data_IF_533337928072
#
_entry.id   IF_533337928072
#
_cell.length_a   1.000
_cell.length_b   1.000
_cell.length_c   1.000
_cell.angle_alpha   90.00
_cell.angle_beta   90.00
_cell.angle_gamma   90.00
#
_symmetry.space_group_name_H-M   'P 1'
#
loop_
_entity.id
_entity.type
_entity.pdbx_description
1 polymer ?
#
# COMPACT_ATOMS: atom_id res chain seq x y z
N UNK A 1 2.79 42.97 56.75
CA UNK A 1 2.09 41.56 56.86
C UNK A 1 0.97 42.08 56.35
N UNK A 2 0.88 41.33 55.07
CA UNK A 2 -0.92 40.70 54.47
C UNK A 2 -0.46 39.54 53.83
N UNK A 3 -1.29 38.73 54.09
CA UNK A 3 -1.63 37.02 53.71
C UNK A 3 -2.25 37.04 52.49
N UNK A 4 -1.75 36.98 51.15
CA UNK A 4 -2.68 36.88 50.27
C UNK A 4 -2.62 35.23 49.96
N UNK A 5 -3.99 34.40 50.55
CA UNK A 5 -4.24 33.26 50.32
C UNK A 5 -4.47 32.89 48.41
N UNK A 6 -3.27 32.21 47.89
CA UNK A 6 -4.52 32.13 46.26
C UNK A 6 -5.03 30.98 46.49
N UNK A 7 -6.03 31.27 46.00
CA UNK A 7 -6.64 29.46 45.67
C UNK A 7 -7.03 29.28 44.29
N UNK A 8 -6.36 27.85 44.04
CA UNK A 8 -6.28 27.85 42.34
C UNK A 8 -7.40 26.62 42.14
N UNK A 9 -8.37 27.02 41.20
CA UNK A 9 -9.28 26.15 41.33
C UNK A 9 -9.08 25.22 39.72
N UNK A 10 -9.08 24.02 40.44
CA UNK A 10 -9.16 22.87 39.40
C UNK A 10 -10.08 22.69 38.34
N UNK A 11 -10.05 23.11 36.92
CA UNK A 11 -10.43 22.82 35.71
C UNK A 11 -10.51 21.45 35.18
N UNK A 12 -11.23 20.61 35.94
CA UNK A 12 -11.95 19.09 35.11
C UNK A 12 -12.69 19.56 34.36
N UNK A 13 -11.80 19.04 32.80
CA UNK A 13 -12.61 19.35 31.41
C UNK A 13 -12.89 18.13 31.36
N UNK A 14 -14.38 17.46 30.58
CA UNK A 14 -14.80 15.75 30.57
C UNK A 14 -13.98 15.59 29.43
N UNK A 15 -13.53 14.42 29.78
CA UNK A 15 -12.64 13.59 28.12
C UNK A 15 -14.24 12.95 27.59
N UNK A 16 -14.53 13.40 26.70
CA UNK A 16 -15.28 13.01 25.36
C UNK A 16 -14.47 11.55 25.08
N UNK A 17 -15.22 10.09 25.36
CA UNK A 17 -14.67 9.23 25.09
C UNK A 17 -15.45 8.99 23.35
N UNK A 18 -14.98 9.20 22.49
CA UNK A 18 -15.64 9.30 20.80
C UNK A 18 -15.53 7.39 21.41
N UNK A 19 -16.44 7.00 20.99
CA UNK A 19 -16.60 5.67 20.57
C UNK A 19 -15.79 4.84 19.80
N UNK A 20 -15.64 3.52 19.81
CA UNK A 20 -15.36 2.59 18.42
C UNK A 20 -16.09 2.62 17.61
N UNK A 21 -15.90 2.72 15.76
CA UNK A 21 -16.68 2.68 15.32
C UNK A 21 -17.43 1.25 14.82
N UNK A 22 -18.47 1.11 14.86
CA UNK A 22 -19.47 0.12 14.25
C UNK A 22 -18.60 -0.30 12.64
N UNK A 23 -18.40 -1.79 12.50
CA UNK A 23 -18.18 -2.41 11.32
C UNK A 23 -19.33 -2.72 10.60
N UNK A 24 -19.99 -1.92 9.50
CA UNK A 24 -20.94 -2.75 8.66
C UNK A 24 -20.88 -4.54 8.52
N UNK A 25 -21.84 -4.66 9.09
CA UNK A 25 -22.01 -6.43 8.77
C UNK A 25 -22.95 -6.06 7.85
N UNK A 26 -23.14 -6.46 6.79
CA UNK A 26 -23.94 -6.77 5.81
C UNK A 26 -23.85 -8.40 5.76
N UNK A 27 -25.30 -8.60 5.73
CA UNK A 27 -25.38 -10.52 6.30
C UNK A 27 -26.16 -10.30 4.32
N UNK A 28 -25.08 -11.67 4.02
CA UNK A 28 -25.79 -11.85 2.61
C UNK A 28 -26.70 -12.93 2.99
N UNK A 29 -27.89 -12.43 2.46
CA UNK A 29 -29.26 -13.78 2.60
C UNK A 29 -29.52 -13.72 1.05
N UNK A 30 -29.74 -14.32 0.58
CA UNK A 30 -31.13 -15.37 -0.57
C UNK A 30 -30.83 -14.82 -2.38
N UNK A 31 -30.62 -16.01 -2.52
CA UNK A 31 -30.77 -16.45 -4.19
C UNK A 31 -32.33 -15.71 -4.42
N UNK A 32 -32.32 -15.62 -5.28
CA UNK A 32 -34.14 -15.74 -5.90
C UNK A 32 -33.10 -15.52 -7.93
N UNK A 33 -33.72 -17.13 -8.05
CA UNK A 33 -33.91 -17.32 -9.53
C UNK A 33 -34.84 -16.70 -10.47
N UNK A 34 -34.24 -16.12 -11.56
CA UNK A 34 -34.72 -15.83 -12.64
C UNK A 34 -34.30 -16.51 -13.98
N UNK A 35 -34.79 -17.29 -14.37
CA UNK A 35 -34.60 -17.95 -15.77
C UNK A 35 -35.34 -16.40 -16.50
N UNK A 36 -34.46 -15.99 -17.93
CA UNK A 36 -34.84 -14.77 -18.35
C UNK A 36 -33.64 -14.75 -19.67
N UNK A 37 -34.83 -15.26 -20.42
CA UNK A 37 -34.36 -15.28 -21.91
C UNK A 37 -33.45 -14.06 -22.84
N UNK A 38 -32.73 -14.60 -23.64
CA UNK A 38 -32.07 -13.07 -24.13
C UNK A 38 -33.02 -12.93 -25.54
N UNK A 39 -32.88 -11.68 -26.00
CA UNK A 39 -32.99 -11.81 -27.36
C UNK A 39 -31.74 -11.18 -27.59
N UNK A 40 -31.19 -11.83 -29.23
CA UNK A 40 -30.54 -11.48 -29.37
C UNK A 40 -31.16 -10.07 -31.01
N UNK A 41 -30.71 -8.79 -30.80
CA UNK A 41 -30.95 -7.98 -31.79
C UNK A 41 -29.60 -7.28 -32.02
N UNK A 42 -29.50 -7.05 -33.34
CA UNK A 42 -28.28 -6.02 -33.80
C UNK A 42 -28.49 -4.59 -33.54
N UNK A 43 -27.46 -4.01 -33.20
CA UNK A 43 -27.63 -2.66 -33.77
C UNK A 43 -26.15 -1.95 -33.97
N UNK A 44 -25.33 -1.89 -35.28
CA UNK A 44 -24.18 -1.62 -36.14
C UNK A 44 -24.18 0.08 -35.60
N UNK A 45 -23.45 0.65 -34.57
CA UNK A 45 -22.72 2.05 -34.41
C UNK A 45 -21.16 1.72 -34.72
N UNK A 46 -21.30 2.20 -35.87
CA UNK A 46 -20.11 3.14 -36.35
C UNK A 46 -19.63 4.02 -35.52
N UNK A 47 -18.86 3.57 -34.67
CA UNK A 47 -18.21 5.33 -33.73
C UNK A 47 -16.73 5.09 -34.15
N UNK A 48 -16.71 5.95 -35.04
CA UNK A 48 -15.23 6.09 -35.03
C UNK A 48 -14.36 7.26 -33.68
N UNK A 49 -14.35 6.35 -33.11
CA UNK A 49 -13.15 6.98 -31.72
C UNK A 49 -11.58 6.98 -32.35
N UNK A 50 -11.00 7.31 -31.43
CA UNK A 50 -9.66 7.39 -31.83
C UNK A 50 -9.42 5.82 -31.17
N UNK A 51 -8.22 5.25 -32.09
CA UNK A 51 -7.89 4.28 -32.02
C UNK A 51 -6.73 4.05 -31.05
N UNK A 52 -7.67 3.10 -30.20
CA UNK A 52 -7.37 2.77 -28.86
C UNK A 52 -5.69 2.01 -29.03
N UNK A 53 -4.54 2.87 -28.77
CA UNK A 53 -2.99 2.42 -29.17
C UNK A 53 -3.25 1.29 -27.92
N UNK A 54 -3.36 -0.36 -28.53
CA UNK A 54 -3.12 -1.54 -27.78
C UNK A 54 -1.34 -1.34 -26.85
N UNK A 55 -1.67 -0.92 -25.56
CA UNK A 55 -0.07 -1.18 -24.51
C UNK A 55 0.07 -2.58 -24.98
N UNK A 56 0.82 -2.86 -25.56
CA UNK A 56 1.99 -3.79 -26.25
C UNK A 56 2.24 -4.39 -24.77
N UNK A 57 1.93 -4.54 -24.09
CA UNK A 57 2.48 -5.34 -22.93
C UNK A 57 3.70 -6.20 -22.76
N UNK A 58 4.59 -6.57 -22.98
CA UNK A 58 5.77 -7.64 -23.06
C UNK A 58 5.27 -8.71 -22.70
N UNK A 59 5.89 -9.96 -23.11
CA UNK A 59 5.79 -11.17 -22.93
C UNK A 59 5.71 -11.75 -21.59
N UNK A 60 5.52 -12.76 -21.70
CA UNK A 60 5.22 -13.27 -20.15
C UNK A 60 6.36 -13.89 -19.86
N UNK A 61 6.69 -13.23 -18.73
CA UNK A 61 8.60 -13.92 -17.90
C UNK A 61 8.42 -15.77 -17.72
N UNK A 62 9.59 -15.84 -18.21
CA UNK A 62 9.38 -17.51 -17.74
C UNK A 62 11.17 -17.29 -17.31
N UNK A 63 10.69 -17.97 -16.06
CA UNK A 63 12.15 -18.07 -15.18
C UNK A 63 11.75 -18.90 -14.30
N UNK A 64 12.48 -19.34 -13.35
CA UNK A 64 12.52 -20.24 -12.25
C UNK A 64 12.38 -19.69 -11.04
N UNK A 65 11.90 -20.50 -9.84
CA UNK A 65 11.73 -20.10 -8.58
C UNK A 65 12.32 -18.94 -8.30
N UNK A 66 11.94 -18.04 -7.77
CA UNK A 66 12.74 -17.22 -6.42
C UNK A 66 13.47 -17.60 -5.28
N UNK A 67 14.73 -18.04 -5.61
CA UNK A 67 15.30 -18.79 -4.13
C UNK A 67 15.50 -17.74 -3.36
N UNK A 68 15.75 -16.94 -3.83
CA UNK A 68 16.18 -15.83 -2.54
C UNK A 68 15.17 -14.66 -2.57
N UNK A 69 13.75 -15.22 -2.01
CA UNK A 69 12.60 -14.16 -1.77
C UNK A 69 12.86 -13.88 0.18
N UNK A 70 13.06 -12.61 0.11
CA UNK A 70 12.56 -12.11 1.59
C UNK A 70 11.43 -11.48 1.59
N UNK A 71 10.24 -12.07 2.48
CA UNK A 71 9.11 -11.27 2.89
C UNK A 71 9.29 -10.21 3.90
N UNK A 72 8.65 -9.00 4.29
CA UNK A 72 8.30 -8.39 5.07
C UNK A 72 8.45 -8.52 6.56
N UNK A 73 9.30 -8.12 7.16
CA UNK A 73 9.61 -8.50 8.65
C UNK A 73 8.46 -7.54 9.52
N UNK A 74 8.14 -7.03 8.79
CA UNK A 74 7.07 -5.47 9.74
C UNK A 74 6.79 -5.32 8.47
N UNK A 75 5.18 -4.28 9.08
CA UNK A 75 4.37 -3.64 8.48
C UNK A 75 3.92 -2.32 9.32
N UNK A 76 4.47 -1.05 8.69
CA UNK A 76 3.85 -0.07 9.86
C UNK A 76 3.32 0.88 9.70
N UNK A 77 2.12 1.50 9.79
CA UNK A 77 1.03 2.32 9.53
C UNK A 77 1.44 3.91 10.19
N UNK A 78 1.62 4.53 9.15
CA UNK A 78 2.06 6.10 9.42
C UNK A 78 1.22 6.44 9.20
N UNK A 79 0.19 7.65 10.17
CA UNK A 79 -0.99 8.13 9.83
C UNK A 79 -0.84 9.99 10.35
N UNK A 80 -1.09 10.66 9.36
CA UNK A 80 -0.69 12.55 9.65
C UNK A 80 -1.63 12.88 11.06
N UNK A 81 -2.83 12.34 11.49
CA UNK A 81 -3.50 12.72 12.15
C UNK A 81 -2.83 12.50 13.51
N UNK A 82 -2.27 10.88 13.96
CA UNK A 82 -1.49 11.03 14.74
C UNK A 82 -0.10 11.11 15.04
N UNK A 83 0.77 11.88 14.42
CA UNK A 83 2.15 11.93 13.46
C UNK A 83 3.43 12.04 15.51
N UNK A 84 2.76 12.59 16.18
CA UNK A 84 3.44 11.93 17.44
C UNK A 84 3.44 11.02 17.96
N UNK A 85 2.55 10.27 18.06
CA UNK A 85 1.88 9.17 18.68
C UNK A 85 3.02 7.84 18.36
N UNK A 86 3.72 7.67 18.89
CA UNK A 86 4.99 6.69 19.18
C UNK A 86 4.54 5.23 19.71
N UNK A 87 3.45 5.21 20.17
CA UNK A 87 3.23 3.95 21.11
C UNK A 87 1.43 3.57 20.97
N UNK A 88 0.41 4.24 19.75
CA UNK A 88 -0.83 3.39 19.49
C UNK A 88 -1.02 2.67 18.94
N UNK A 89 -1.97 1.79 19.07
CA UNK A 89 -1.96 0.20 18.15
C UNK A 89 -1.81 0.67 16.86
N UNK A 90 -2.14 2.02 16.58
CA UNK A 90 -2.17 2.02 15.09
C UNK A 90 -1.02 2.15 14.81
N UNK A 91 0.33 2.57 15.01
CA UNK A 91 1.42 2.37 14.64
C UNK A 91 2.48 1.22 15.13
N UNK A 92 1.82 0.36 15.66
CA UNK A 92 2.56 -1.19 16.00
C UNK A 92 2.58 -1.90 14.75
N UNK A 93 3.42 -2.98 15.16
CA UNK A 93 3.16 -3.91 13.51
C UNK A 93 2.48 -4.65 13.88
N UNK A 94 1.89 -4.39 12.08
CA UNK A 94 0.98 -5.01 11.37
C UNK A 94 1.11 -5.85 10.69
N UNK A 95 -0.15 -6.56 9.59
CA UNK A 95 0.18 -7.25 8.45
C UNK A 95 -0.48 -6.16 7.44
N UNK A 96 -1.52 -5.24 7.87
CA UNK A 96 -1.87 -4.67 7.17
C UNK A 96 -1.44 -3.81 6.35
N UNK A 97 -1.28 -3.61 5.12
CA UNK A 97 -1.33 -2.18 4.11
C UNK A 97 -2.44 -1.37 4.02
N UNK A 98 -2.12 -0.04 4.22
CA UNK A 98 -2.57 1.03 3.67
C UNK A 98 -2.07 2.05 3.28
N UNK A 99 -2.91 2.43 2.33
CA UNK A 99 -2.50 3.87 2.01
C UNK A 99 -3.98 4.94 1.56
N UNK A 100 -3.75 6.03 1.91
CA UNK A 100 -5.14 7.10 2.06
C UNK A 100 -4.57 8.10 1.80
N UNK A 101 -5.54 9.19 0.54
CA UNK A 101 -5.22 10.18 0.26
C UNK A 101 -6.60 10.86 -0.35
N UNK A 102 -6.91 12.28 0.49
CA UNK A 102 -7.69 12.93 0.10
C UNK A 102 -7.58 14.37 -0.41
N UNK A 103 -6.89 14.98 0.54
CA UNK A 103 -6.23 16.41 0.19
C UNK A 103 -4.98 16.70 0.56
N UNK A 104 -4.31 17.18 0.31
CA UNK A 104 -2.94 17.61 1.41
C UNK A 104 -2.86 18.29 2.75
N UNK A 105 -4.25 18.99 2.37
CA UNK A 105 -4.85 19.84 4.23
C UNK A 105 -5.55 18.82 5.04
N UNK A 106 -6.02 17.88 4.59
CA UNK A 106 -6.85 16.79 5.28
C UNK A 106 -6.49 15.74 5.98
N UNK A 107 -5.87 14.79 5.69
CA UNK A 107 -4.71 13.85 6.63
C UNK A 107 -4.35 12.76 5.39
N UNK A 108 -3.53 11.79 5.60
CA UNK A 108 -2.90 11.05 5.28
C UNK A 108 -2.21 9.82 5.47
N UNK A 109 -2.41 8.66 5.40
CA UNK A 109 -1.98 7.32 5.33
C UNK A 109 -1.25 6.62 4.94
N UNK A 110 0.24 6.59 5.38
CA UNK A 110 1.23 6.01 4.19
C UNK A 110 1.65 4.36 5.18
N UNK A 111 2.47 3.64 4.48
CA UNK A 111 3.15 2.34 5.24
C UNK A 111 4.33 2.33 5.19
N UNK A 112 5.08 2.06 6.29
CA UNK A 112 6.13 1.78 6.43
C UNK A 112 6.62 0.06 6.10
N UNK A 113 7.23 -0.57 4.82
CA UNK A 113 7.78 -1.97 4.95
C UNK A 113 8.83 -2.11 4.98
N UNK A 114 9.21 -3.09 6.43
CA UNK A 114 10.85 -3.14 6.49
C UNK A 114 10.71 -4.59 6.49
N UNK A 115 11.90 -5.14 5.68
CA UNK A 115 12.68 -6.22 5.43
C UNK A 115 13.98 -6.27 6.43
N UNK A 116 13.86 -6.98 7.16
CA UNK A 116 15.41 -7.47 7.90
C UNK A 116 15.86 -8.75 7.43
N UNK A 117 17.04 -8.82 8.09
CA UNK A 117 18.17 -10.34 7.64
C UNK A 117 18.16 -10.31 6.31
N UNK A 118 18.47 -9.33 5.57
CA UNK A 118 18.33 -9.41 4.00
C UNK A 118 19.75 -10.05 3.91
N UNK A 119 20.42 -11.21 3.93
CA UNK A 119 21.31 -11.99 2.96
C UNK A 119 21.34 -12.08 1.39
N UNK A 120 22.08 -11.43 0.89
CA UNK A 120 22.52 -11.61 -0.35
C UNK A 120 24.09 -11.31 -0.79
N UNK A 121 24.58 -12.46 -1.80
CA UNK A 121 25.47 -11.94 -2.63
C UNK A 121 26.04 -10.24 -2.80
N UNK A 122 27.08 -10.00 -2.36
CA UNK A 122 27.17 -8.59 -2.33
C UNK A 122 27.58 -7.50 -4.30
N UNK A 123 27.58 -8.99 -4.93
CA UNK A 123 27.41 -8.52 -6.34
C UNK A 123 26.09 -8.95 -6.96
N UNK A 124 24.84 -8.76 -6.34
CA UNK A 124 23.53 -9.36 -6.55
C UNK A 124 22.56 -8.07 -5.86
N UNK A 125 21.64 -7.52 -7.08
CA UNK A 125 20.95 -6.54 -6.82
C UNK A 125 19.33 -6.80 -5.83
N UNK A 126 18.98 -6.22 -5.24
CA UNK A 126 17.75 -6.72 -4.46
C UNK A 126 16.50 -5.46 -5.37
N UNK A 127 15.76 -6.41 -5.41
CA UNK A 127 14.66 -5.60 -6.41
C UNK A 127 13.11 -5.68 -5.25
N UNK A 128 12.45 -4.59 -5.39
CA UNK A 128 11.32 -4.47 -4.94
C UNK A 128 10.30 -5.13 -5.70
N UNK A 129 9.71 -6.07 -5.01
CA UNK A 129 8.29 -6.78 -5.87
C UNK A 129 7.29 -6.49 -5.23
N UNK A 130 6.48 -5.97 -5.78
CA UNK A 130 4.79 -6.49 -5.45
C UNK A 130 4.08 -6.93 -5.87
N UNK A 131 3.69 -8.40 -5.15
CA UNK A 131 2.19 -8.88 -5.90
C UNK A 131 0.96 -8.63 -5.90
N UNK A 132 0.27 -8.26 -6.25
CA UNK A 132 -1.22 -7.78 -6.31
C UNK A 132 -2.34 -8.43 -6.01
N UNK A 133 -2.86 -7.96 -4.79
CA UNK A 133 -3.49 -8.88 -4.01
C UNK A 133 -5.13 -9.35 -5.19
N UNK A 134 -5.16 -10.40 -5.19
CA UNK A 134 -6.67 -10.15 -6.07
C UNK A 134 -7.82 -9.27 -5.51
N UNK A 135 -8.65 -9.34 -6.20
CA UNK A 135 -10.18 -8.20 -5.94
C UNK A 135 -10.84 -8.33 -4.27
N UNK A 136 -10.70 -9.72 -4.62
CA UNK A 136 -11.38 -10.12 -3.28
C UNK A 136 -10.54 -9.92 -1.99
N UNK A 137 -9.22 -9.76 -2.36
CA UNK A 137 -8.35 -9.61 -1.35
C UNK A 137 -7.63 -8.07 -0.96
N UNK A 138 -8.28 -7.14 -1.47
CA UNK A 138 -8.22 -5.96 -1.24
C UNK A 138 -8.77 -5.02 -1.18
N UNK A 139 -9.14 -3.61 -1.11
CA UNK A 139 -10.39 -2.61 -1.14
C UNK A 139 -9.62 -1.36 -1.19
N UNK A 140 -9.98 -0.97 -2.45
CA UNK A 140 -10.01 0.53 -2.75
C UNK A 140 -10.97 1.39 -3.46
N UNK A 141 -10.70 3.07 -3.64
CA UNK A 141 -11.57 3.66 -3.78
C UNK A 141 -10.76 5.05 -4.33
N UNK A 142 -11.89 5.99 -4.61
CA UNK A 142 -11.30 6.95 -5.67
C UNK A 142 -10.75 7.09 -7.01
N UNK A 143 -9.93 8.20 -7.36
CA UNK A 143 -9.87 8.28 -8.62
C UNK A 143 -8.72 7.61 -9.12
N UNK A 144 -7.45 7.23 -9.10
CA UNK A 144 -6.64 6.56 -9.03
C UNK A 144 -5.55 5.84 -8.02
N UNK A 145 -5.51 4.36 -7.51
CA UNK A 145 -4.35 4.72 -6.29
C UNK A 145 -3.04 4.03 -7.10
N UNK A 146 -2.22 5.05 -7.30
CA UNK A 146 -0.84 5.23 -7.99
C UNK A 146 0.01 5.49 -6.88
N UNK A 147 0.57 4.25 -6.12
CA UNK A 147 1.60 4.53 -5.13
C UNK A 147 2.95 4.79 -5.29
N UNK A 148 3.33 5.78 -4.73
CA UNK A 148 5.02 5.98 -4.49
C UNK A 148 5.55 5.19 -3.52
N UNK A 149 7.08 4.57 -4.00
CA UNK A 149 7.61 3.70 -3.04
C UNK A 149 8.75 4.59 -2.41
N UNK A 150 9.53 5.09 -1.64
CA UNK A 150 10.24 5.58 -1.10
C UNK A 150 11.48 4.74 -0.36
N UNK A 151 12.71 4.78 -0.88
CA UNK A 151 13.84 3.63 0.04
C UNK A 151 14.50 4.89 0.99
N UNK A 152 14.63 4.52 2.21
CA UNK A 152 14.76 5.19 3.10
C UNK A 152 15.68 4.45 4.31
N UNK A 153 16.45 4.63 4.77
CA UNK A 153 17.53 4.37 6.11
C UNK A 153 17.60 4.74 7.01
N UNK A 154 16.83 3.01 7.59
CA UNK A 154 15.96 3.07 8.80
C UNK A 154 16.94 1.86 9.94
N UNK A 155 16.96 1.85 10.69
CA UNK A 155 17.24 0.55 11.49
C UNK A 155 16.29 -0.43 11.62
N UNK A 156 16.63 -1.66 11.78
CA UNK A 156 15.50 -2.89 12.10
C UNK A 156 14.74 -2.55 13.52
N UNK A 157 13.10 -2.63 13.07
CA UNK A 157 12.32 -2.27 14.24
C UNK A 157 12.53 -0.71 14.15
N UNK A 158 13.07 -0.06 13.70
CA UNK A 158 12.68 1.31 14.22
C UNK A 158 11.54 2.02 14.57
N UNK A 159 11.35 2.62 15.04
CA UNK A 159 9.59 3.60 15.00
C UNK A 159 9.33 4.01 13.59
N UNK A 160 8.36 3.85 13.28
CA UNK A 160 7.89 4.62 11.86
C UNK A 160 6.37 5.07 12.46
N UNK A 161 6.45 6.61 12.39
CA UNK A 161 5.45 7.69 12.57
C UNK A 161 5.37 8.03 11.50
N UNK A 162 4.24 9.39 11.42
CA UNK A 162 4.10 10.56 10.49
C UNK A 162 5.57 11.62 10.51
N UNK A 163 6.25 11.50 11.97
CA UNK A 163 7.31 12.27 11.78
C UNK A 163 8.67 11.74 10.90
N UNK A 164 8.60 10.97 10.88
CA UNK A 164 9.60 10.14 10.57
C UNK A 164 9.09 9.40 8.39
N UNK A 165 7.96 9.81 8.20
CA UNK A 165 7.35 9.87 6.80
C UNK A 165 8.72 10.78 6.44
N UNK A 166 9.39 10.44 5.07
CA UNK A 166 10.32 11.01 4.19
C UNK A 166 9.63 11.95 3.88
N UNK A 167 8.14 12.15 2.60
CA UNK A 167 7.69 12.97 1.96
C UNK A 167 7.12 14.09 2.84
N UNK A 168 6.46 13.42 3.63
CA UNK A 168 6.04 14.69 4.90
C UNK A 168 7.09 15.92 5.55
N UNK A 169 8.51 15.52 5.60
CA UNK A 169 9.46 16.81 6.07
C UNK A 169 10.48 16.65 5.01
N UNK A 170 10.93 15.97 4.13
CA UNK A 170 11.50 16.76 2.84
C UNK A 170 10.79 17.09 2.05
N UNK A 171 11.79 18.14 1.22
CA UNK A 171 11.19 19.02 0.22
C UNK A 171 11.07 18.09 -1.14
N UNK A 172 9.70 18.46 -1.83
CA UNK A 172 9.87 18.04 -3.31
C UNK A 172 10.99 17.64 -4.12
N UNK A 173 11.53 18.50 -3.36
CA UNK A 173 13.22 18.36 -4.69
C UNK A 173 14.31 17.69 -4.31
N UNK A 174 13.66 17.07 -3.51
CA UNK A 174 15.02 15.91 -2.79
C UNK A 174 14.51 14.55 -2.24
N UNK A 175 13.04 14.53 -2.90
CA UNK A 175 12.72 13.18 -2.92
C UNK A 175 12.68 12.35 -3.74
N UNK A 176 13.58 11.15 -4.00
CA UNK A 176 13.88 10.48 -4.26
C UNK A 176 12.73 9.10 -4.69
N UNK A 177 12.18 9.10 -5.45
CA UNK A 177 10.98 7.84 -5.36
C UNK A 177 11.56 6.71 -6.64
N UNK A 178 12.04 5.78 -5.45
CA UNK A 178 12.45 4.17 -5.58
C UNK A 178 11.38 3.38 -6.84
N UNK A 179 10.48 3.59 -6.92
CA UNK A 179 9.33 3.08 -8.06
C UNK A 179 8.34 3.46 -7.52
N UNK A 180 7.08 2.71 -8.53
CA UNK A 180 5.58 3.28 -8.86
C UNK A 180 4.91 2.50 -8.73
N UNK A 181 3.90 2.36 -8.22
CA UNK A 181 2.67 0.84 -8.32
C UNK A 181 1.47 1.67 -9.07
N UNK A 182 0.94 1.27 -10.22
CA UNK A 182 -0.24 1.92 -10.68
C UNK A 182 -1.53 0.51 -10.34
N UNK A 183 -1.92 1.02 -9.05
CA UNK A 183 -3.31 0.38 -8.72
C UNK A 183 -4.37 0.13 -9.61
N UNK A 184 -4.15 0.72 -10.84
CA UNK A 184 -5.75 1.08 -11.95
C UNK A 184 -5.87 -0.14 -12.35
N UNK A 185 -7.38 -0.73 -12.07
CA UNK A 185 -7.98 -1.82 -12.54
C UNK A 185 -7.33 -2.29 -13.71
N UNK A 186 -7.30 -1.66 -14.73
CA UNK A 186 -6.33 -2.26 -16.43
C UNK A 186 -5.57 -2.34 -16.10
N UNK A 187 -4.69 -1.77 -15.18
CA UNK A 187 -3.07 -2.23 -14.78
C UNK A 187 -3.20 -3.47 -14.25
N UNK A 188 -3.88 -3.77 -13.19
CA UNK A 188 -3.70 -4.86 -12.48
C UNK A 188 -3.82 -6.10 -12.98
N UNK A 189 -4.78 -6.08 -13.88
CA UNK A 189 -5.43 -7.28 -15.03
C UNK A 189 -4.61 -7.35 -15.82
N UNK A 190 -3.64 -6.34 -16.36
CA UNK A 190 -2.35 -6.94 -17.55
C UNK A 190 -1.60 -7.24 -16.47
N UNK A 191 -1.02 -6.98 -15.31
CA UNK A 191 0.08 -7.51 -14.35
C UNK A 191 -0.26 -8.99 -14.42
N UNK A 192 -1.82 -9.08 -13.62
CA UNK A 192 -2.03 -10.90 -13.39
C UNK A 192 -1.84 -11.76 -14.52
N UNK A 193 -2.31 -10.84 -15.74
CA UNK A 193 -2.51 -11.53 -17.00
C UNK A 193 -1.05 -11.90 -17.77
N UNK A 194 -0.62 -11.31 -17.62
CA UNK A 194 0.82 -11.21 -18.36
C UNK A 194 2.14 -11.33 -17.28
N UNK A 195 2.48 -11.06 -15.89
CA UNK A 195 3.28 -11.13 -15.10
C UNK A 195 3.21 -11.85 -13.70
N UNK A 196 1.69 -12.51 -13.48
CA UNK A 196 1.23 -13.87 -12.67
C UNK A 196 1.03 -12.96 -11.49
N UNK A 197 0.36 -11.29 -11.88
CA UNK A 197 0.64 -10.63 -10.46
C UNK A 197 1.79 -10.28 -9.93
N UNK A 198 2.65 -10.49 -10.78
CA UNK A 198 4.23 -9.73 -10.45
C UNK A 198 4.49 -8.15 -10.93
N UNK A 199 4.53 -7.40 -10.09
CA UNK A 199 5.13 -5.98 -10.40
C UNK A 199 6.43 -5.88 -9.47
N UNK A 200 7.34 -5.31 -10.70
CA UNK A 200 8.95 -5.16 -10.41
C UNK A 200 8.91 -3.48 -10.47
N UNK A 201 9.02 -2.99 -8.70
CA UNK A 201 8.81 -1.26 -8.45
C UNK A 201 10.13 -0.80 -8.57
N UNK A 202 11.50 -1.80 -8.55
CA UNK A 202 12.53 -0.66 -8.32
C UNK A 202 13.42 -1.78 -8.21
N UNK A 203 14.76 -1.73 -8.40
CA UNK A 203 15.73 -2.57 -7.65
C UNK A 203 17.00 -1.36 -7.03
N UNK A 204 18.05 -2.19 -5.98
CA UNK A 204 18.96 -1.43 -5.87
C UNK A 204 20.16 -2.37 -5.14
N UNK A 205 21.23 -2.14 -4.77
CA UNK A 205 21.81 -2.62 -3.67
C UNK A 205 21.42 -3.18 -2.42
N UNK A 206 21.54 -4.48 -2.41
CA UNK A 206 21.22 -5.34 -1.26
C UNK A 206 21.92 -4.74 0.14
N UNK A 207 21.20 -4.36 1.38
CA UNK A 207 21.24 -4.01 2.38
C UNK A 207 20.75 -5.34 3.63
N UNK A 208 21.32 -5.38 4.82
CA UNK A 208 21.00 -6.30 5.84
C UNK A 208 19.28 -6.06 6.33
N UNK A 209 19.15 -4.44 6.30
CA UNK A 209 17.66 -4.12 6.55
C UNK A 209 17.93 -3.05 5.22
N UNK A 210 16.31 -2.79 4.76
CA UNK A 210 15.84 -2.51 3.78
C UNK A 210 14.70 -1.64 4.33
N UNK A 211 14.64 -0.89 4.55
CA UNK A 211 13.10 -0.14 4.57
C UNK A 211 12.39 0.82 3.56
N UNK A 212 11.05 0.91 3.19
CA UNK A 212 10.96 1.32 2.16
C UNK A 212 9.47 2.19 3.00
N UNK A 213 9.25 3.01 2.23
CA UNK A 213 7.58 3.64 2.88
C UNK A 213 7.02 4.13 1.44
N UNK A 214 5.62 3.91 1.85
CA UNK A 214 4.78 3.61 0.45
C UNK A 214 3.07 4.46 0.99
N UNK A 215 3.12 5.62 -0.01
CA UNK A 215 2.18 6.09 0.03
C UNK A 215 1.12 6.49 -1.42
N UNK A 216 0.07 7.06 -1.25
CA UNK A 216 -0.22 7.60 -2.54
C UNK A 216 0.38 8.80 -3.26
N UNK A 217 0.46 8.48 -4.36
CA UNK A 217 1.27 9.76 -5.46
C UNK A 217 0.52 10.92 -5.06
N UNK A 218 -1.05 10.90 -5.49
CA UNK A 218 -2.00 12.06 -5.57
C UNK A 218 -3.17 11.81 -5.16
N UNK A 219 -3.75 13.25 -4.53
CA UNK A 219 -4.95 13.49 -4.06
C UNK A 219 -6.02 12.58 -4.69
N UNK A 220 -6.80 12.67 -3.60
CA UNK A 220 -8.34 11.96 -4.61
C UNK A 220 -9.38 13.26 -4.92
N UNK A 221 -9.05 14.41 -4.28
CA UNK A 221 -10.04 15.95 -4.80
C UNK A 221 -11.34 15.72 -3.64
N UNK A 222 -12.47 15.05 -4.34
CA UNK A 222 -13.04 15.57 -3.31
C UNK A 222 -13.89 14.28 -2.90
N UNK A 223 -13.43 13.20 -3.58
CA UNK A 223 -12.95 11.64 -2.57
C UNK A 223 -12.10 11.11 -2.53
N UNK A 224 -12.26 9.87 -1.38
CA UNK A 224 -10.74 9.54 -0.87
C UNK A 224 -10.08 8.28 -1.82
N UNK A 225 -8.98 8.77 -2.10
CA UNK A 225 -8.26 7.97 -2.72
C UNK A 225 -7.71 6.85 -1.57
N UNK A 226 -8.02 5.99 -1.88
CA UNK A 226 -8.00 4.43 -0.31
C UNK A 226 -7.08 3.65 -1.33
N UNK A 227 -6.28 2.44 -0.71
CA UNK A 227 -6.48 1.17 -1.16
C UNK A 227 -5.62 0.67 0.07
N UNK A 228 -6.02 -0.52 0.29
CA UNK A 228 -5.97 -1.24 1.44
C UNK A 228 -6.05 -2.98 1.33
N UNK A 229 -4.85 -3.51 1.93
CA UNK A 229 -5.22 -5.35 1.71
C UNK A 229 -4.06 -5.96 3.07
N UNK A 230 -4.49 -7.17 3.48
CA UNK A 230 -3.65 -7.74 3.74
C UNK A 230 -2.37 -8.50 3.32
N UNK A 231 -0.88 -8.07 4.33
CA UNK A 231 0.09 -8.32 3.59
C UNK A 231 0.12 -10.09 3.86
N UNK A 232 0.24 -10.81 2.98
CA UNK A 232 0.42 -12.42 3.40
C UNK A 232 1.85 -13.17 2.16
N UNK A 233 1.96 -13.76 3.69
CA UNK A 233 3.39 -14.86 3.44
C UNK A 233 3.46 -16.17 3.76
N UNK A 234 4.04 -16.94 2.89
CA UNK A 234 4.11 -18.25 3.43
C UNK A 234 4.11 -18.33 5.06
N UNK A 235 2.98 -19.36 5.40
CA UNK A 235 2.34 -20.78 4.95
C UNK A 235 1.17 -20.14 4.16
N UNK A 236 0.70 -19.27 4.55
CA UNK A 236 -0.53 -18.49 3.78
C UNK A 236 -0.77 -18.65 2.47
N UNK A 237 -1.85 -18.72 1.80
CA UNK A 237 -2.39 -19.12 0.62
C UNK A 237 -3.42 -18.37 0.34
N UNK A 238 -3.71 -17.48 -0.56
CA UNK A 238 -2.88 -16.94 -1.73
C UNK A 238 -1.62 -16.04 -0.87
N UNK A 239 -0.26 -16.09 -1.54
CA UNK A 239 0.13 -14.94 -1.04
C UNK A 239 0.35 -13.79 -1.47
N UNK A 240 0.32 -12.89 -1.50
CA UNK A 240 0.05 -11.59 -1.52
C UNK A 240 1.09 -10.43 -0.77
N UNK A 241 1.14 -8.95 -1.69
CA UNK A 241 1.96 -7.98 -0.88
C UNK A 241 3.31 -7.03 -1.37
N UNK A 242 4.20 -7.25 -0.83
CA UNK A 242 5.61 -6.66 -0.71
C UNK A 242 6.30 -7.89 -0.63
N UNK A 243 7.43 -8.17 -1.55
CA UNK A 243 8.47 -9.12 -1.01
C UNK A 243 10.22 -8.94 -1.82
N UNK A 244 10.93 -8.59 -0.79
CA UNK A 244 12.11 -8.78 -1.81
C UNK A 244 13.39 -9.97 -2.18
N UNK A 245 13.10 -9.45 -3.71
CA UNK A 245 14.56 -10.68 -4.23
C UNK A 245 15.46 -9.87 -5.04
N UNK A 246 16.21 -10.86 -4.33
CA UNK A 246 17.79 -10.86 -5.10
C UNK A 246 18.72 -11.85 -5.70
N UNK A 247 19.32 -11.60 -6.78
CA UNK A 247 19.16 -11.59 -8.42
C UNK A 247 19.09 -11.04 -8.87
N UNK A 248 20.04 -11.05 -10.13
CA UNK A 248 20.03 -10.63 -11.78
C UNK A 248 19.08 -10.66 -12.96
N UNK A 249 18.46 -11.80 -12.64
CA UNK A 249 17.54 -12.97 -13.37
C UNK A 249 16.20 -12.81 -12.91
N UNK A 250 15.11 -12.30 -13.41
CA UNK A 250 13.83 -12.41 -13.47
C UNK A 250 13.44 -13.80 -13.65
N UNK A 251 12.60 -14.15 -11.81
CA UNK A 251 12.18 -14.99 -11.62
C UNK A 251 10.94 -15.03 -11.43
N UNK A 252 9.70 -16.17 -11.43
CA UNK A 252 8.46 -16.13 -11.43
C UNK A 252 7.95 -16.43 -9.89
N UNK A 253 7.57 -15.73 -8.98
CA UNK A 253 7.55 -15.35 -7.55
C UNK A 253 6.39 -17.01 -7.40
N UNK A 254 7.03 -17.77 -6.32
CA UNK A 254 5.80 -18.84 -6.31
C UNK A 254 4.63 -18.64 -5.44
#
# INVERSE_FOLDING_TARGET
MLHRILTTFVLLVPNALAAPYSYPNETFTGETTQNGTLPNSTSLYTATGPTATATTFPPRPSGPPCLNTFYPSELRILNSRYALYNQTELHTRTNMFMALRQREDTFQVATQVQFNDVVAPNWTGCHLKFDIPGDSFQTYSGPQPILYVYQVTREAGSVANWDTYEPAIVSANDLVVYGTVDGASVQQKGITEHYQGYYDIGSGPCNQTMTFQVGLAFDGGDEVNYWQFIDTQPPLSPVHGFKLWSGDNWCIGQ
#
